data_IF_813004210233
#
_entry.id   IF_813004210233
#
_cell.length_a   1.000
_cell.length_b   1.000
_cell.length_c   1.000
_cell.angle_alpha   90.00
_cell.angle_beta   90.00
_cell.angle_gamma   90.00
#
_symmetry.space_group_name_H-M   'P 1'
#
loop_
_entity.id
_entity.type
_entity.pdbx_description
1 polymer ?
#
# COMPACT_ATOMS: atom_id res chain seq x y z
N UNK A 1 -14.75 19.35 -13.59
CA UNK A 1 -14.02 19.61 -12.00
C UNK A 1 -15.00 19.90 -10.96
N UNK A 2 -15.37 18.89 -10.34
CA UNK A 2 -16.88 19.31 -9.01
C UNK A 2 -16.31 20.20 -7.79
N UNK A 3 -16.32 21.41 -7.43
CA UNK A 3 -16.25 21.81 -6.84
C UNK A 3 -16.71 21.65 -5.20
N UNK A 4 -15.86 21.34 -5.03
CA UNK A 4 -16.15 20.93 -3.87
C UNK A 4 -16.56 21.91 -2.61
N UNK A 5 -17.95 22.32 -2.38
CA UNK A 5 -18.74 23.10 -1.26
C UNK A 5 -18.03 22.40 -0.18
N UNK A 6 -16.82 23.52 0.68
CA UNK A 6 -16.79 23.54 1.92
C UNK A 6 -17.88 23.95 2.87
N UNK A 7 -18.98 23.67 2.47
CA UNK A 7 -19.66 24.30 3.43
C UNK A 7 -20.75 23.40 3.45
N UNK A 8 -20.98 22.05 2.64
CA UNK A 8 -21.62 20.59 2.47
C UNK A 8 -21.22 20.13 3.56
N UNK A 9 -19.50 19.97 3.63
CA UNK A 9 -18.83 19.23 4.75
C UNK A 9 -18.46 19.79 5.94
N UNK A 10 -18.76 20.94 6.32
CA UNK A 10 -18.68 21.44 7.67
C UNK A 10 -20.67 21.63 8.21
N UNK A 11 -21.52 21.37 7.81
CA UNK A 11 -23.14 21.25 7.76
C UNK A 11 -23.44 19.84 8.18
N UNK A 12 -22.64 19.03 7.13
CA UNK A 12 -22.77 17.32 7.54
C UNK A 12 -21.79 16.90 8.89
N UNK A 13 -20.85 17.36 9.07
CA UNK A 13 -20.14 17.33 10.48
C UNK A 13 -21.03 18.06 11.44
N UNK A 14 -21.45 19.01 11.46
CA UNK A 14 -22.24 19.56 12.65
C UNK A 14 -23.65 18.87 12.84
N UNK A 15 -24.09 18.46 12.26
CA UNK A 15 -25.16 16.96 12.03
C UNK A 15 -24.71 15.85 12.74
N UNK A 16 -23.65 15.73 12.18
CA UNK A 16 -23.16 14.37 13.00
C UNK A 16 -22.59 14.95 14.60
N UNK A 17 -22.50 15.92 14.81
CA UNK A 17 -22.25 16.35 16.45
C UNK A 17 -23.42 16.70 16.94
N UNK A 18 -24.31 16.85 16.23
CA UNK A 18 -25.78 17.28 17.20
C UNK A 18 -26.62 16.43 17.44
N UNK A 19 -26.08 14.82 16.27
CA UNK A 19 -26.49 13.26 16.96
C UNK A 19 -25.71 12.63 17.93
N UNK A 20 -24.27 12.88 17.80
CA UNK A 20 -23.66 12.04 19.04
C UNK A 20 -23.77 12.79 20.15
N UNK A 21 -23.82 14.51 20.40
CA UNK A 21 -24.67 15.24 21.65
C UNK A 21 -25.68 14.71 22.06
N UNK A 22 -26.80 14.35 21.16
CA UNK A 22 -28.15 14.23 21.54
C UNK A 22 -28.23 12.51 22.16
N UNK A 23 -27.64 11.78 21.56
CA UNK A 23 -27.10 10.31 21.98
C UNK A 23 -26.59 10.43 23.54
N UNK A 24 -25.94 11.01 23.44
CA UNK A 24 -24.96 11.00 25.14
C UNK A 24 -25.77 11.91 25.77
N UNK A 25 -26.44 12.90 25.12
CA UNK A 25 -27.56 13.28 26.41
C UNK A 25 -28.45 12.16 26.71
N UNK A 26 -29.41 11.85 26.32
CA UNK A 26 -29.81 10.97 26.12
C UNK A 26 -29.65 9.65 27.13
N UNK A 27 -28.40 9.03 26.70
CA UNK A 27 -27.64 8.04 27.88
C UNK A 27 -27.24 8.52 29.71
N UNK A 28 -27.34 9.92 29.58
CA UNK A 28 -26.80 10.08 30.59
C UNK A 28 -28.61 10.92 31.29
N UNK A 29 -29.14 11.00 30.62
CA UNK A 29 -30.69 11.24 31.16
C UNK A 29 -31.33 10.12 31.84
N UNK A 30 -31.01 8.96 30.89
CA UNK A 30 -31.28 7.53 31.26
C UNK A 30 -30.88 7.09 32.10
N UNK A 31 -29.36 7.63 32.52
CA UNK A 31 -28.93 7.33 33.59
C UNK A 31 -29.23 7.68 34.76
N UNK A 32 -29.43 8.58 34.91
CA UNK A 32 -29.52 10.01 35.63
C UNK A 32 -31.27 8.94 36.39
N UNK A 33 -32.37 9.04 35.54
CA UNK A 33 -33.17 8.60 35.86
C UNK A 33 -33.13 7.10 36.47
N UNK A 34 -32.42 6.35 35.95
CA UNK A 34 -32.41 5.01 36.31
C UNK A 34 -31.57 4.51 37.96
N UNK A 35 -30.65 5.54 37.84
CA UNK A 35 -29.41 5.12 38.70
C UNK A 35 -28.87 6.29 40.04
N UNK A 36 -29.55 7.91 39.36
CA UNK A 36 -28.96 8.53 40.32
C UNK A 36 -29.72 8.76 40.93
N UNK A 37 -31.26 9.20 40.60
CA UNK A 37 -32.32 9.71 41.25
C UNK A 37 -32.29 8.90 42.27
N UNK A 38 -32.66 6.65 42.27
CA UNK A 38 -33.12 6.92 43.23
C UNK A 38 -31.94 6.38 44.88
N UNK A 39 -30.88 6.81 43.78
CA UNK A 39 -29.55 6.49 44.99
C UNK A 39 -29.59 7.94 46.01
N UNK A 40 -29.95 8.83 45.00
CA UNK A 40 -29.84 10.58 46.04
C UNK A 40 -30.97 10.30 46.80
N UNK A 41 -32.20 9.94 46.28
CA UNK A 41 -33.06 9.63 47.50
C UNK A 41 -33.26 8.75 48.46
N UNK A 42 -32.18 7.12 48.59
CA UNK A 42 -32.00 6.99 49.51
C UNK A 42 -30.86 7.25 50.36
N UNK A 43 -29.92 8.11 50.27
CA UNK A 43 -29.11 8.49 50.43
C UNK A 43 -29.72 9.70 51.59
N UNK A 44 -30.22 10.35 51.04
CA UNK A 44 -31.17 11.57 51.90
C UNK A 44 -32.30 11.02 52.91
N UNK A 45 -32.53 10.17 52.34
CA UNK A 45 -33.98 9.64 53.63
C UNK A 45 -32.72 8.48 54.69
N UNK A 46 -31.30 8.03 54.56
CA UNK A 46 -30.71 7.46 55.04
C UNK A 46 -30.32 8.24 56.30
N UNK A 47 -29.39 9.32 55.44
CA UNK A 47 -29.57 10.98 56.37
C UNK A 47 -30.55 11.48 57.96
N UNK A 48 -31.64 11.45 57.08
CA UNK A 48 -32.84 12.00 57.80
C UNK A 48 -32.94 10.38 59.00
N UNK A 49 -32.79 9.46 58.93
CA UNK A 49 -33.56 8.15 59.51
C UNK A 49 -31.83 7.81 60.31
N UNK A 50 -30.57 8.22 60.45
CA UNK A 50 -29.47 8.23 60.88
C UNK A 50 -28.63 8.66 60.79
N UNK A 51 -28.30 10.35 60.68
CA UNK A 51 -27.09 11.36 60.41
C UNK A 51 -26.03 10.91 60.51
N UNK A 52 -26.09 10.21 61.91
CA UNK A 52 -24.36 9.22 62.47
C UNK A 52 -23.74 8.17 61.28
N UNK A 53 -24.34 7.72 61.00
CA UNK A 53 -24.16 6.69 59.89
C UNK A 53 -23.70 6.73 58.49
N UNK A 54 -25.08 8.09 58.11
CA UNK A 54 -24.85 9.05 56.68
C UNK A 54 -23.56 9.91 56.76
N UNK A 55 -22.73 10.63 57.70
CA UNK A 55 -21.65 11.12 57.63
C UNK A 55 -20.49 10.55 57.50
N UNK A 56 -20.24 9.34 58.35
CA UNK A 56 -19.76 7.93 58.00
C UNK A 56 -19.39 7.61 56.72
N UNK A 57 -20.29 6.89 56.48
CA UNK A 57 -20.58 6.46 55.24
C UNK A 57 -20.15 7.45 53.73
N UNK A 58 -20.14 8.48 54.17
CA UNK A 58 -20.11 9.71 53.00
C UNK A 58 -18.68 9.93 53.15
N UNK A 59 -17.86 9.99 54.17
CA UNK A 59 -16.25 10.38 54.23
C UNK A 59 -15.31 9.42 54.24
N UNK A 60 -16.48 7.76 54.66
CA UNK A 60 -15.17 6.96 53.78
C UNK A 60 -15.71 6.55 52.82
N UNK A 61 -16.74 6.65 51.96
CA UNK A 61 -16.92 6.82 50.33
C UNK A 61 -16.08 8.50 49.83
N UNK A 62 -16.25 9.30 50.20
CA UNK A 62 -14.95 10.45 49.74
C UNK A 62 -13.77 10.57 49.85
N UNK A 63 -13.37 9.42 51.10
CA UNK A 63 -11.73 9.16 51.45
C UNK A 63 -11.36 7.96 50.36
N UNK A 64 -12.29 6.86 50.16
CA UNK A 64 -12.47 5.84 49.27
C UNK A 64 -12.18 6.03 47.55
N UNK A 65 -12.76 7.11 47.26
CA UNK A 65 -12.80 7.69 45.58
C UNK A 65 -11.34 7.55 45.37
N UNK A 66 -10.84 8.40 46.37
CA UNK A 66 -9.32 9.11 45.68
C UNK A 66 -8.52 7.45 45.57
N UNK A 67 -8.48 6.65 46.27
CA UNK A 67 -7.69 5.46 46.00
C UNK A 67 -8.09 4.34 44.54
N UNK A 68 -9.52 4.70 44.56
CA UNK A 68 -9.96 3.63 43.61
C UNK A 68 -10.19 4.70 42.15
N UNK A 69 -9.88 5.81 42.01
CA UNK A 69 -9.67 6.52 41.26
C UNK A 69 -8.53 6.15 41.02
N UNK A 70 -7.19 6.02 41.68
CA UNK A 70 -6.11 6.48 41.45
C UNK A 70 -5.83 5.10 40.57
N UNK A 71 -6.24 4.27 41.64
CA UNK A 71 -6.18 2.34 40.64
C UNK A 71 -6.39 2.44 39.52
N UNK A 72 -7.84 3.42 38.92
CA UNK A 72 -8.40 2.90 37.59
C UNK A 72 -7.41 3.92 36.61
N UNK A 73 -7.15 5.17 37.18
CA UNK A 73 -5.61 6.12 36.24
C UNK A 73 -4.71 5.11 35.94
N UNK A 74 -4.15 4.49 36.95
CA UNK A 74 -2.68 3.78 36.59
C UNK A 74 -2.73 2.52 35.71
N UNK A 75 -3.89 1.65 36.01
CA UNK A 75 -4.29 0.56 35.29
C UNK A 75 -4.50 1.28 33.90
N UNK A 76 -5.48 2.23 33.76
CA UNK A 76 -5.10 2.52 32.10
C UNK A 76 -4.03 3.17 31.76
N UNK A 77 -2.95 3.94 32.66
CA UNK A 77 -1.91 4.40 31.81
C UNK A 77 -1.38 2.92 31.90
N UNK A 78 -1.06 2.26 32.84
CA UNK A 78 -0.03 0.98 32.52
C UNK A 78 -0.52 0.28 31.10
N UNK A 79 -1.89 0.18 30.85
CA UNK A 79 -2.43 -0.83 29.93
C UNK A 79 -2.24 0.57 28.21
N UNK A 80 -2.05 1.42 28.50
CA UNK A 80 -1.40 2.49 27.28
C UNK A 80 -0.20 2.38 27.09
N UNK A 81 0.84 2.28 28.20
CA UNK A 81 2.05 2.30 28.18
C UNK A 81 2.42 0.96 27.36
N UNK A 82 1.68 0.10 27.61
CA UNK A 82 1.98 -1.42 27.25
C UNK A 82 1.60 -1.57 25.58
N UNK A 83 0.63 -1.06 25.57
CA UNK A 83 -0.22 -0.75 24.45
C UNK A 83 1.29 0.10 23.56
N UNK A 84 1.27 1.23 23.45
CA UNK A 84 2.29 1.95 22.71
C UNK A 84 3.86 0.79 23.03
N UNK A 85 4.23 0.26 23.88
CA UNK A 85 5.22 -0.46 23.71
C UNK A 85 5.41 -1.25 22.85
N UNK A 86 4.10 -2.19 22.76
CA UNK A 86 4.09 -3.31 21.45
C UNK A 86 3.82 -2.63 20.35
N UNK A 87 3.38 -1.51 20.02
CA UNK A 87 3.33 -0.74 18.79
C UNK A 87 4.78 -0.26 18.50
N UNK A 88 5.60 0.13 19.30
CA UNK A 88 7.37 0.39 19.02
C UNK A 88 7.16 -0.82 18.40
N UNK A 89 7.53 -2.08 19.64
CA UNK A 89 8.17 -2.97 19.28
C UNK A 89 7.81 -3.65 17.92
N UNK A 90 6.50 -3.66 17.54
CA UNK A 90 6.09 -4.26 15.99
C UNK A 90 6.96 -3.08 14.94
N UNK A 91 6.68 -1.77 15.06
CA UNK A 91 7.47 -0.98 13.97
C UNK A 91 9.13 -1.02 13.88
N UNK A 92 9.84 -1.53 15.12
CA UNK A 92 11.16 -1.52 14.99
C UNK A 92 11.22 -2.86 14.33
N UNK A 93 10.48 -4.34 14.66
CA UNK A 93 10.45 -5.11 14.37
C UNK A 93 10.18 -5.54 12.70
N UNK A 94 9.29 -4.59 12.43
CA UNK A 94 8.92 -4.61 10.84
C UNK A 94 9.96 -4.21 10.04
N UNK A 95 10.43 -2.85 10.73
CA UNK A 95 11.30 -1.92 9.54
C UNK A 95 12.68 -2.99 9.40
N UNK A 96 13.13 -3.61 10.41
CA UNK A 96 14.25 -4.57 10.56
C UNK A 96 14.07 -5.69 9.79
N UNK A 97 13.19 -6.52 10.02
CA UNK A 97 12.64 -7.41 8.65
C UNK A 97 12.66 -7.13 7.20
N UNK A 98 11.81 -5.56 6.64
CA UNK A 98 12.00 -4.81 5.64
C UNK A 98 13.40 -5.18 5.13
N UNK A 99 13.91 -4.45 6.10
CA UNK A 99 15.44 -4.14 5.62
C UNK A 99 16.21 -5.01 5.41
N UNK A 100 16.26 -5.97 5.86
CA UNK A 100 16.74 -7.26 6.11
C UNK A 100 16.26 -7.63 4.59
N UNK A 101 14.91 -8.02 4.32
CA UNK A 101 14.58 -8.87 3.01
C UNK A 101 15.00 -8.21 1.69
N UNK A 102 14.97 -6.79 1.96
CA UNK A 102 15.44 -5.89 1.16
C UNK A 102 16.70 -5.98 0.28
N UNK A 103 17.26 -6.15 1.22
CA UNK A 103 19.04 -6.30 1.36
C UNK A 103 19.69 -7.74 1.10
N UNK A 104 18.49 -8.81 1.33
CA UNK A 104 18.34 -10.26 0.60
C UNK A 104 18.34 -10.26 -1.01
N UNK A 105 17.06 -9.39 -1.32
CA UNK A 105 16.94 -9.34 -2.20
C UNK A 105 17.92 -8.62 -3.56
N UNK A 106 18.35 -7.30 -2.89
CA UNK A 106 19.22 -6.98 -3.66
C UNK A 106 20.29 -7.57 -4.04
N UNK A 107 20.73 -8.31 -2.70
CA UNK A 107 22.32 -9.28 -3.17
C UNK A 107 21.78 -9.90 -4.39
N UNK A 108 20.55 -10.80 -3.91
CA UNK A 108 20.55 -11.87 -5.06
C UNK A 108 20.34 -11.22 -6.32
N UNK A 109 19.53 -10.00 -6.80
CA UNK A 109 19.45 -9.35 -8.16
C UNK A 109 20.89 -9.30 -8.32
N UNK A 110 21.87 -8.30 -7.64
CA UNK A 110 22.76 -8.31 -8.25
C UNK A 110 23.77 -9.59 -8.30
N UNK A 111 23.68 -10.55 -8.07
CA UNK A 111 24.15 -12.36 -8.02
C UNK A 111 23.71 -12.29 -9.77
N UNK A 112 22.36 -12.50 -9.97
CA UNK A 112 21.61 -12.90 -10.62
C UNK A 112 22.09 -11.89 -12.15
N UNK A 113 22.34 -10.57 -11.76
CA UNK A 113 22.81 -10.11 -12.92
C UNK A 113 24.46 -9.66 -13.17
N UNK A 114 24.94 -10.15 -12.49
CA UNK A 114 26.64 -10.51 -12.48
C UNK A 114 26.51 -11.58 -13.54
N UNK A 115 26.00 -12.81 -13.16
CA UNK A 115 25.73 -14.34 -13.70
C UNK A 115 25.16 -14.16 -15.39
N UNK A 116 24.47 -13.30 -15.28
CA UNK A 116 23.77 -12.87 -16.44
C UNK A 116 24.13 -12.42 -17.43
N UNK A 117 25.13 -11.45 -16.92
CA UNK A 117 26.26 -10.68 -18.03
C UNK A 117 27.60 -12.03 -18.12
N UNK A 118 27.52 -12.65 -17.63
CA UNK A 118 28.87 -13.62 -18.03
C UNK A 118 28.69 -14.18 -18.29
N UNK A 119 27.29 -15.02 -18.52
CA UNK A 119 26.33 -16.22 -19.09
C UNK A 119 26.50 -15.29 -21.05
N UNK A 120 25.86 -14.43 -21.12
CA UNK A 120 25.91 -13.69 -22.50
C UNK A 120 27.46 -12.91 -22.93
N UNK A 121 27.86 -13.02 -22.29
CA UNK A 121 29.63 -12.74 -22.65
C UNK A 121 30.23 -14.39 -23.37
N UNK A 122 29.99 -15.30 -22.22
CA UNK A 122 30.00 -16.49 -22.70
C UNK A 122 29.49 -17.14 -23.77
N UNK A 123 28.07 -16.65 -24.22
CA UNK A 123 27.58 -17.01 -25.17
C UNK A 123 27.79 -15.96 -26.41
N UNK A 124 28.15 -14.79 -26.45
CA UNK A 124 28.66 -14.07 -27.70
C UNK A 124 30.23 -14.23 -27.87
N UNK A 125 31.17 -14.75 -27.06
CA UNK A 125 32.19 -15.39 -27.08
C UNK A 125 32.42 -16.58 -28.33
N UNK A 126 31.54 -17.75 -27.60
CA UNK A 126 31.46 -19.15 -28.25
C UNK A 126 30.52 -18.76 -29.62
N UNK A 127 30.08 -17.78 -29.87
CA UNK A 127 29.54 -17.83 -30.88
C UNK A 127 30.41 -17.19 -32.04
N UNK A 128 31.47 -15.94 -31.46
CA UNK A 128 32.16 -15.25 -32.19
C UNK A 128 33.63 -16.74 -32.28
N UNK A 129 33.78 -17.69 -31.88
CA UNK A 129 34.66 -19.03 -32.21
C UNK A 129 34.24 -19.90 -32.86
N UNK A 130 32.97 -20.15 -33.02
CA UNK A 130 32.27 -21.33 -33.79
C UNK A 130 32.20 -20.51 -35.46
N UNK A 131 31.89 -19.29 -35.37
CA UNK A 131 31.95 -18.33 -36.55
C UNK A 131 32.98 -17.75 -37.17
N UNK A 132 34.32 -17.91 -36.50
CA UNK A 132 35.39 -18.16 -36.89
C UNK A 132 36.20 -19.52 -37.32
N UNK A 133 35.86 -20.23 -36.41
CA UNK A 133 35.98 -21.71 -37.26
C UNK A 133 35.95 -22.13 -38.24
N UNK A 134 34.20 -21.67 -38.35
CA UNK A 134 33.06 -21.96 -40.05
C UNK A 134 34.37 -20.87 -40.87
N UNK A 135 34.36 -19.79 -41.04
CA UNK A 135 35.53 -18.91 -41.56
C UNK A 135 36.70 -19.23 -42.17
N UNK A 136 37.21 -19.99 -41.14
CA UNK A 136 39.16 -20.72 -41.22
C UNK A 136 38.91 -21.58 -42.46
N UNK A 137 37.59 -22.41 -42.17
CA UNK A 137 36.92 -24.03 -42.81
C UNK A 137 36.98 -23.49 -43.73
N UNK A 138 36.50 -22.53 -44.84
CA UNK A 138 36.12 -22.41 -46.19
C UNK A 138 36.93 -21.57 -46.60
N UNK A 139 37.94 -20.67 -46.05
CA UNK A 139 38.81 -19.87 -46.46
C UNK A 139 40.54 -20.08 -46.58
N UNK A 140 40.77 -21.03 -45.50
CA UNK A 140 42.09 -20.86 -45.04
C UNK A 140 42.37 -20.46 -43.89
N UNK A 141 43.52 -20.26 -43.19
CA UNK A 141 44.08 -19.69 -42.25
C UNK A 141 44.46 -18.31 -42.37
N UNK A 142 44.93 -18.30 -42.80
CA UNK A 142 45.42 -16.43 -43.75
C UNK A 142 44.57 -15.51 -44.26
N UNK A 143 43.81 -16.21 -44.86
CA UNK A 143 42.62 -15.10 -45.31
C UNK A 143 41.52 -14.99 -44.79
N UNK A 144 40.87 -15.82 -43.79
CA UNK A 144 39.70 -15.81 -43.59
C UNK A 144 39.37 -14.86 -41.82
N UNK A 145 40.54 -15.23 -41.03
CA UNK A 145 41.27 -13.98 -39.73
C UNK A 145 40.30 -12.22 -40.29
N UNK A 146 41.47 -12.16 -41.79
CA UNK A 146 41.15 -10.63 -42.72
C UNK A 146 40.02 -10.31 -42.66
N UNK A 147 39.18 -11.12 -43.03
CA UNK A 147 37.82 -11.39 -43.93
C UNK A 147 36.79 -10.67 -42.56
N UNK A 148 37.01 -12.14 -41.38
CA UNK A 148 35.90 -11.73 -40.17
C UNK A 148 36.19 -10.52 -39.48
N UNK A 149 37.44 -9.97 -39.42
CA UNK A 149 37.50 -8.68 -38.47
C UNK A 149 36.91 -7.74 -39.32
N UNK A 150 37.51 -7.63 -40.88
CA UNK A 150 36.70 -6.41 -41.72
C UNK A 150 35.40 -6.59 -40.94
N UNK A 151 34.40 -7.76 -41.51
CA UNK A 151 32.75 -7.95 -41.29
C UNK A 151 32.67 -7.25 -39.80
N UNK A 152 33.22 -7.98 -38.22
CA UNK A 152 32.89 -7.73 -37.14
C UNK A 152 32.70 -6.14 -37.26
N UNK A 153 34.52 -5.17 -37.84
CA UNK A 153 34.33 -4.51 -37.94
C UNK A 153 33.77 -3.09 -38.47
N UNK A 154 33.16 -3.78 -39.50
CA UNK A 154 32.16 -3.09 -40.16
C UNK A 154 30.60 -3.09 -39.01
N UNK A 155 30.54 -4.14 -38.54
CA UNK A 155 29.49 -4.39 -37.57
C UNK A 155 29.40 -3.69 -36.68
N UNK A 156 30.31 -3.35 -35.94
CA UNK A 156 30.61 -2.39 -34.93
C UNK A 156 30.75 -0.88 -35.07
N UNK A 157 31.15 -0.32 -35.96
CA UNK A 157 31.58 0.88 -36.57
C UNK A 157 30.23 1.60 -36.82
N UNK A 158 29.20 0.73 -37.18
CA UNK A 158 28.35 0.83 -37.69
C UNK A 158 28.64 2.00 -38.98
N UNK A 159 28.39 1.46 -39.83
CA UNK A 159 27.58 2.17 -41.09
C UNK A 159 26.34 2.45 -41.16
N UNK A 160 26.63 3.59 -41.27
CA UNK A 160 25.31 4.50 -40.87
C UNK A 160 24.32 4.46 -42.01
N UNK A 161 23.46 3.01 -42.05
CA UNK A 161 22.86 2.97 -42.86
C UNK A 161 23.03 4.20 -43.95
N UNK A 162 23.12 4.65 -45.17
CA UNK A 162 23.30 5.56 -46.07
C UNK A 162 21.94 5.17 -46.58
N UNK A 163 20.84 5.50 -46.01
CA UNK A 163 19.19 5.70 -46.74
C UNK A 163 19.41 6.76 -48.02
N UNK A 164 20.44 6.38 -49.10
CA UNK A 164 20.01 6.77 -50.28
C UNK A 164 18.40 6.53 -50.12
N UNK A 165 18.38 7.81 -50.13
CA UNK A 165 16.75 8.36 -50.24
C UNK A 165 17.07 8.51 -51.78
N UNK A 166 16.63 7.22 -52.10
CA UNK A 166 16.59 6.68 -53.91
C UNK A 166 15.26 7.64 -53.79
N UNK A 167 15.31 8.93 -54.24
CA UNK A 167 14.27 9.69 -54.43
C UNK A 167 13.89 8.74 -55.75
N UNK A 168 12.55 8.03 -55.72
CA UNK A 168 11.34 7.56 -56.53
C UNK A 168 10.79 8.88 -56.43
N UNK A 169 10.99 9.38 -57.81
CA UNK A 169 10.59 10.44 -58.36
C UNK A 169 9.64 9.02 -59.41
N UNK A 170 8.07 9.06 -59.51
CA UNK A 170 7.43 8.63 -60.63
C UNK A 170 7.03 6.79 -59.85
N UNK A 171 6.33 6.43 -59.70
CA UNK A 171 4.90 6.73 -60.28
C UNK A 171 3.68 6.69 -59.31
N UNK A 172 2.42 7.40 -59.61
CA UNK A 172 1.55 7.06 -59.09
C UNK A 172 0.70 5.44 -59.75
N UNK A 173 0.63 5.00 -58.45
CA UNK A 173 -0.70 4.20 -58.25
C UNK A 173 -1.61 4.02 -57.94
N UNK A 174 -2.82 4.77 -58.04
CA UNK A 174 -4.24 4.68 -57.42
C UNK A 174 -5.11 3.03 -57.45
N UNK A 175 -4.81 2.88 -56.55
CA UNK A 175 -6.10 1.57 -56.70
C UNK A 175 -5.41 0.93 -54.88
N UNK A 176 -6.56 1.20 -53.64
CA UNK A 176 -7.86 1.40 -53.85
C UNK A 176 -7.96 -0.36 -53.24
N UNK A 177 -7.82 0.07 -52.14
CA UNK A 177 -8.77 -1.12 -51.54
C UNK A 177 -8.73 -0.52 -49.74
N UNK A 178 -9.93 -0.46 -49.16
CA UNK A 178 -10.72 -0.26 -48.57
C UNK A 178 -11.15 -1.52 -47.96
N UNK A 179 -10.22 -2.22 -46.97
CA UNK A 179 -11.73 -2.90 -46.46
C UNK A 179 -10.98 -3.65 -44.65
N UNK A 180 -11.71 -3.38 -43.78
CA UNK A 180 -12.62 -4.11 -42.48
C UNK A 180 -11.47 -4.49 -41.26
N UNK A 181 -11.58 -3.77 -40.12
CA UNK A 181 -12.30 -3.81 -39.16
C UNK A 181 -12.55 -5.06 -38.51
N UNK A 182 -11.97 -5.24 -37.56
CA UNK A 182 -12.83 -6.42 -36.33
C UNK A 182 -12.38 -5.67 -35.56
N UNK A 183 -13.24 -5.42 -34.42
CA UNK A 183 -14.42 -4.97 -33.47
C UNK A 183 -14.27 -6.21 -32.23
N UNK A 184 -13.81 -5.91 -31.21
CA UNK A 184 -14.40 -6.01 -29.64
C UNK A 184 -14.15 -7.38 -29.33
N UNK A 185 -13.75 -7.76 -28.17
CA UNK A 185 -14.63 -8.78 -27.03
C UNK A 185 -14.43 -7.57 -25.56
N UNK A 186 -15.14 -7.14 -24.90
CA UNK A 186 -15.11 -6.44 -23.52
C UNK A 186 -16.23 -7.67 -22.78
N UNK A 187 -15.74 -8.24 -22.34
CA UNK A 187 -16.39 -9.28 -21.31
C UNK A 187 -16.93 -8.48 -20.00
N UNK A 188 -17.64 -7.92 -19.79
CA UNK A 188 -18.85 -7.29 -18.90
C UNK A 188 -19.66 -8.72 -18.69
N UNK A 189 -19.35 -8.58 -17.13
CA UNK A 189 -20.52 -10.12 -16.47
C UNK A 189 -20.38 -10.12 -15.11
N UNK A 190 -21.13 -9.90 -14.28
CA UNK A 190 -21.34 -9.89 -13.02
C UNK A 190 -22.03 -8.70 -11.86
N UNK A 191 -23.00 -8.17 -12.76
CA UNK A 191 -24.40 -8.06 -11.64
C UNK A 191 -25.11 -8.97 -11.18
N UNK A 192 -25.15 -8.68 -9.77
CA UNK A 192 -25.32 -9.54 -8.62
C UNK A 192 -26.68 -9.28 -7.96
N UNK A 193 -27.61 -8.88 -8.54
CA UNK A 193 -29.27 -8.96 -7.84
C UNK A 193 -29.08 -9.24 -6.81
N UNK A 194 -28.95 -8.70 -5.88
CA UNK A 194 -30.66 -8.86 -4.89
C UNK A 194 -31.18 -9.95 -4.03
N UNK A 195 -31.27 -9.36 -2.52
CA UNK A 195 -32.00 -10.11 -1.55
C UNK A 195 -32.38 -9.38 -0.96
N UNK A 196 -33.32 -8.84 -0.84
CA UNK A 196 -34.96 -8.52 0.00
C UNK A 196 -35.29 -9.26 0.24
N UNK A 197 -35.24 -9.86 2.12
CA UNK A 197 -36.62 -10.48 2.37
C UNK A 197 -36.74 -9.92 3.63
N UNK A 198 -38.07 -9.67 4.07
CA UNK A 198 -38.99 -9.34 5.01
C UNK A 198 -38.56 -8.69 5.90
#
# INVERSE_FOLDING_TARGET
MASYDAKTTQDDLQSYFDVYASSVRHSFTSFEERYARPLVDRCAALARDRPVLATFAGVFALLSILPVLAFIGFSLFTLASLAFLALLGLCISSTIALTTYSSILLATLTILLFTSLFLTLCLVASYFIVRLGSHIRSEGVGGGAGAWAREVRGRLVGEKPEITMRKEIGEEDERGSEDSGVVVKQEDLGDGDGAQIS
#
